data_IF_946657033872
#
_entry.id   IF_946657033872
#
_cell.length_a   1.000
_cell.length_b   1.000
_cell.length_c   1.000
_cell.angle_alpha   90.00
_cell.angle_beta   90.00
_cell.angle_gamma   90.00
#
_symmetry.space_group_name_H-M   'P 1'
#
loop_
_entity.id
_entity.type
_entity.pdbx_description
1 polymer ?
#
# COMPACT_ATOMS: atom_id res chain seq x y z
N UNK A 1 4.96 -23.34 13.02
CA UNK A 1 6.18 -22.53 13.55
C UNK A 1 7.26 -22.80 12.74
N UNK A 2 7.74 -21.73 12.06
CA UNK A 2 9.28 -21.20 11.42
C UNK A 2 10.30 -21.92 12.66
N UNK A 3 11.05 -22.95 12.51
CA UNK A 3 12.08 -23.26 13.08
C UNK A 3 13.60 -22.54 12.72
N UNK A 4 13.21 -21.35 13.01
CA UNK A 4 14.55 -20.71 12.66
C UNK A 4 15.86 -20.63 13.46
N UNK A 5 16.97 -21.43 13.07
CA UNK A 5 18.29 -22.04 14.12
C UNK A 5 18.17 -20.82 14.72
N UNK A 6 18.65 -21.23 15.86
CA UNK A 6 19.17 -19.86 17.55
C UNK A 6 20.29 -19.20 16.47
N UNK A 7 21.66 -19.36 16.24
CA UNK A 7 22.93 -19.29 15.68
C UNK A 7 22.29 -17.95 14.88
N UNK A 8 21.08 -18.02 13.73
CA UNK A 8 20.87 -17.10 13.13
C UNK A 8 20.56 -15.63 13.79
N UNK A 9 21.14 -14.46 13.86
CA UNK A 9 20.49 -13.39 14.15
C UNK A 9 19.54 -12.41 13.66
N UNK A 10 18.42 -13.19 13.37
CA UNK A 10 17.28 -12.83 12.94
C UNK A 10 16.54 -11.85 14.57
N UNK A 11 15.81 -10.84 14.21
CA UNK A 11 15.01 -9.76 15.15
C UNK A 11 13.88 -11.00 15.79
N UNK A 12 13.66 -11.53 17.22
CA UNK A 12 12.71 -11.98 17.74
C UNK A 12 11.37 -11.92 17.16
N UNK A 13 11.27 -10.34 17.25
CA UNK A 13 9.94 -10.19 16.69
C UNK A 13 9.53 -10.72 14.86
N UNK A 14 10.22 -10.65 14.16
CA UNK A 14 10.10 -11.53 13.05
C UNK A 14 10.32 -12.99 13.28
N UNK A 15 10.92 -13.86 14.38
CA UNK A 15 10.97 -15.17 14.03
C UNK A 15 9.70 -16.02 14.50
N UNK A 16 8.43 -15.28 14.69
CA UNK A 16 7.06 -16.51 14.30
C UNK A 16 6.38 -15.69 12.98
N UNK A 17 6.98 -14.90 12.30
CA UNK A 17 6.67 -14.56 11.27
C UNK A 17 6.07 -15.57 10.32
N UNK A 18 5.50 -16.22 9.54
CA UNK A 18 5.28 -16.88 8.61
C UNK A 18 5.02 -16.46 6.70
N UNK A 19 5.86 -16.61 6.09
CA UNK A 19 6.01 -16.26 4.74
C UNK A 19 4.44 -15.77 4.25
N UNK A 20 3.88 -14.26 4.21
CA UNK A 20 3.03 -13.77 3.75
C UNK A 20 2.43 -14.83 2.11
N UNK A 21 1.15 -15.08 2.23
CA UNK A 21 0.68 -15.46 1.29
C UNK A 21 -0.90 -16.15 0.92
N UNK A 22 -1.27 -15.67 0.18
CA UNK A 22 -3.37 -15.63 -0.24
C UNK A 22 -3.09 -17.51 -0.80
N UNK A 23 -3.50 -18.35 0.47
CA UNK A 23 -3.84 -19.78 -0.49
C UNK A 23 -4.39 -19.75 -2.47
N UNK A 24 -3.27 -20.43 -2.84
CA UNK A 24 -3.63 -20.66 -4.28
C UNK A 24 -4.22 -21.62 -4.35
N UNK A 25 -5.77 -22.02 -4.59
CA UNK A 25 -6.39 -23.10 -4.40
C UNK A 25 -6.82 -23.52 -6.30
N UNK A 26 -6.86 -23.94 -6.42
CA UNK A 26 -7.83 -24.26 -7.94
C UNK A 26 -9.35 -24.39 -7.37
N UNK A 27 -10.03 -22.88 -8.03
CA UNK A 27 -11.52 -22.58 -7.99
C UNK A 27 -11.96 -22.40 -9.13
N UNK A 28 -12.99 -22.62 -9.65
CA UNK A 28 -13.98 -21.94 -10.54
C UNK A 28 -13.74 -20.48 -10.36
N UNK A 29 -14.12 -19.37 -9.27
CA UNK A 29 -13.62 -18.11 -9.02
C UNK A 29 -13.41 -17.93 -7.84
N UNK A 30 -11.75 -16.82 -7.88
CA UNK A 30 -10.85 -16.72 -6.83
C UNK A 30 -11.15 -15.19 -6.35
N UNK A 31 -11.48 -15.35 -5.19
CA UNK A 31 -12.32 -13.92 -4.42
C UNK A 31 -11.21 -13.89 -3.23
N UNK A 32 -10.31 -14.63 -3.18
CA UNK A 32 -9.51 -14.57 -1.98
C UNK A 32 -8.12 -13.62 -2.21
N UNK A 33 -8.42 -12.90 -3.09
CA UNK A 33 -7.08 -11.85 -3.69
C UNK A 33 -7.79 -10.56 -4.26
N UNK A 34 -7.14 -9.58 -4.40
CA UNK A 34 -8.41 -8.47 -5.39
C UNK A 34 -7.82 -8.45 -6.63
N UNK A 35 -7.79 -9.60 -7.16
CA UNK A 35 -7.43 -9.79 -8.55
C UNK A 35 -8.51 -9.30 -9.42
N UNK A 36 -7.75 -8.40 -11.08
CA UNK A 36 -8.63 -8.17 -12.07
C UNK A 36 -8.93 -9.50 -12.60
N UNK A 37 -10.20 -10.07 -12.77
CA UNK A 37 -10.39 -11.18 -13.38
C UNK A 37 -10.29 -11.02 -15.04
N UNK A 38 -10.56 -9.71 -15.47
CA UNK A 38 -10.33 -9.80 -16.92
C UNK A 38 -8.90 -9.13 -17.55
N UNK A 39 -8.54 -10.37 -18.02
CA UNK A 39 -7.04 -10.22 -19.25
C UNK A 39 -7.33 -8.87 -19.85
N UNK A 40 -5.93 -8.73 -19.73
CA UNK A 40 -5.24 -7.77 -21.10
C UNK A 40 -6.20 -8.11 -22.47
N UNK A 41 -6.73 -6.70 -23.47
CA UNK A 41 -7.24 -6.80 -24.83
C UNK A 41 -6.21 -7.66 -26.07
N UNK A 42 -6.69 -8.12 -26.57
CA UNK A 42 -5.50 -8.71 -28.18
C UNK A 42 -4.73 -7.36 -28.29
N UNK A 43 -4.77 -6.28 -28.25
CA UNK A 43 -4.05 -5.10 -28.60
C UNK A 43 -3.26 -4.89 -27.70
N UNK A 44 -3.47 -4.13 -26.36
CA UNK A 44 -3.02 -3.99 -25.34
C UNK A 44 -1.79 -5.31 -25.27
N UNK A 45 -2.23 -6.76 -25.42
CA UNK A 45 -1.30 -7.75 -25.42
C UNK A 45 0.26 -7.54 -26.25
N UNK A 46 -1.01 -7.40 -27.49
CA UNK A 46 0.22 -7.41 -28.40
C UNK A 46 1.44 -5.64 -28.42
N UNK A 47 0.44 -4.76 -28.16
CA UNK A 47 1.53 -3.40 -27.91
C UNK A 47 2.35 -3.45 -26.58
N UNK A 48 2.34 -4.54 -25.70
CA UNK A 48 3.29 -5.00 -24.95
C UNK A 48 4.56 -5.60 -24.97
N UNK A 49 3.74 -6.38 -25.56
CA UNK A 49 5.12 -7.85 -26.31
C UNK A 49 5.92 -7.28 -27.33
N UNK A 50 5.24 -5.91 -28.29
CA UNK A 50 6.07 -5.07 -28.90
C UNK A 50 7.11 -4.58 -28.39
N UNK A 51 6.53 -3.22 -27.42
CA UNK A 51 7.36 -2.87 -26.57
C UNK A 51 8.68 -3.41 -25.45
N UNK A 52 8.38 -4.50 -25.33
CA UNK A 52 8.90 -5.58 -24.47
C UNK A 52 10.34 -6.05 -25.64
N UNK A 53 9.97 -6.46 -26.64
CA UNK A 53 11.20 -6.51 -27.72
C UNK A 53 11.93 -5.48 -27.92
N UNK A 54 11.24 -3.92 -27.93
CA UNK A 54 11.98 -3.16 -28.33
C UNK A 54 12.86 -2.98 -27.52
N UNK A 55 12.87 -2.81 -25.73
CA UNK A 55 14.07 -2.88 -25.05
C UNK A 55 14.92 -3.58 -24.86
N UNK A 56 14.06 -4.96 -24.77
CA UNK A 56 14.95 -6.42 -24.54
C UNK A 56 16.40 -6.46 -24.91
N UNK A 57 17.01 -5.74 -25.99
CA UNK A 57 18.43 -5.42 -26.24
C UNK A 57 19.34 -4.97 -25.28
N UNK A 58 18.54 -3.63 -24.28
CA UNK A 58 19.12 -2.87 -23.16
C UNK A 58 18.86 -3.02 -21.77
N UNK A 59 18.35 -4.37 -21.47
CA UNK A 59 18.04 -4.93 -20.22
C UNK A 59 19.15 -5.15 -19.44
N UNK A 60 20.24 -5.24 -20.24
CA UNK A 60 21.40 -5.64 -19.28
C UNK A 60 22.14 -4.03 -19.17
N UNK A 61 21.57 -3.10 -19.70
CA UNK A 61 21.72 -1.88 -18.76
C UNK A 61 21.07 -1.27 -17.90
N UNK A 62 21.28 -0.70 -16.33
CA UNK A 62 20.65 0.08 -15.82
C UNK A 62 19.34 0.34 -16.20
N UNK A 63 17.68 0.95 -15.48
CA UNK A 63 16.91 1.32 -16.21
C UNK A 63 17.28 2.95 -15.50
N UNK A 64 16.37 3.85 -16.36
CA UNK A 64 15.77 5.12 -15.89
C UNK A 64 15.69 5.39 -14.63
N UNK A 65 16.40 5.88 -13.05
CA UNK A 65 16.56 6.29 -12.60
C UNK A 65 15.38 6.86 -11.89
N UNK A 66 15.13 7.63 -12.52
CA UNK A 66 13.76 8.41 -12.15
C UNK A 66 12.27 8.49 -12.77
N UNK A 67 11.81 7.07 -13.47
CA UNK A 67 11.38 6.57 -14.25
C UNK A 67 10.53 8.07 -15.06
N UNK A 68 11.33 9.04 -15.66
CA UNK A 68 9.91 10.39 -16.09
C UNK A 68 9.16 10.03 -16.68
N UNK A 69 9.46 9.07 -17.89
CA UNK A 69 8.00 8.36 -18.94
C UNK A 69 7.28 7.69 -18.19
N UNK A 70 7.19 7.03 -17.14
CA UNK A 70 5.99 6.21 -16.39
C UNK A 70 5.22 7.53 -15.83
N UNK A 71 6.02 7.97 -15.22
CA UNK A 71 5.41 9.05 -14.14
C UNK A 71 5.13 10.49 -14.85
N UNK A 72 4.88 10.93 -15.81
CA UNK A 72 3.89 11.51 -17.18
C UNK A 72 2.57 10.81 -17.42
N UNK A 73 3.61 9.26 -17.52
CA UNK A 73 2.20 8.68 -18.36
C UNK A 73 1.27 8.83 -17.20
N UNK A 74 1.77 8.61 -15.68
CA UNK A 74 0.97 8.32 -14.51
C UNK A 74 0.20 9.39 -14.42
N UNK A 75 1.12 10.63 -14.59
CA UNK A 75 0.24 12.38 -14.37
C UNK A 75 -0.83 12.55 -15.47
N UNK A 76 -0.70 12.21 -16.62
CA UNK A 76 -1.79 11.94 -17.69
C UNK A 76 -2.95 11.27 -17.05
N UNK A 77 -2.85 9.85 -16.80
CA UNK A 77 -4.13 9.37 -16.48
C UNK A 77 -4.45 10.03 -15.35
N UNK A 78 -4.07 9.93 -13.82
CA UNK A 78 -4.97 10.53 -13.65
C UNK A 78 -5.32 12.08 -13.58
N UNK A 79 -4.68 12.96 -14.47
CA UNK A 79 -5.65 13.97 -15.28
C UNK A 79 -7.39 13.11 -15.59
N UNK A 80 -6.81 12.35 -16.74
CA UNK A 80 -8.05 11.56 -17.35
C UNK A 80 -9.26 10.94 -16.70
N UNK A 81 -8.83 10.39 -15.58
CA UNK A 81 -9.73 9.66 -14.86
C UNK A 81 -10.39 10.73 -13.69
N UNK A 82 -9.56 11.42 -12.91
CA UNK A 82 -9.61 11.97 -11.65
C UNK A 82 -10.01 13.89 -11.81
N UNK A 83 -9.58 13.89 -13.07
CA UNK A 83 -9.70 15.52 -13.14
C UNK A 83 -8.34 15.89 -12.25
N UNK A 84 -7.54 15.46 -12.05
CA UNK A 84 -6.44 15.98 -10.75
C UNK A 84 -5.04 16.75 -11.66
N UNK A 85 -4.54 18.03 -11.15
CA UNK A 85 -3.28 18.27 -11.98
C UNK A 85 -2.39 17.66 -11.20
N UNK A 86 -1.37 17.21 -11.55
CA UNK A 86 -0.63 16.94 -10.84
C UNK A 86 0.94 16.93 -11.98
N UNK A 87 2.19 17.34 -11.24
CA UNK A 87 2.95 17.21 -12.61
C UNK A 87 4.29 15.73 -12.14
N UNK A 88 5.20 16.01 -12.91
CA UNK A 88 5.94 14.55 -12.25
C UNK A 88 6.59 14.89 -10.96
N UNK A 89 6.86 15.76 -10.34
CA UNK A 89 7.58 15.85 -8.99
C UNK A 89 6.48 15.90 -7.87
N UNK A 90 5.00 15.24 -8.28
CA UNK A 90 4.17 14.78 -7.10
C UNK A 90 3.63 13.17 -7.33
N UNK A 91 4.57 12.27 -8.03
CA UNK A 91 4.51 11.24 -8.72
C UNK A 91 5.50 10.70 -8.09
N UNK A 92 5.38 9.39 -7.26
CA UNK A 92 6.39 8.36 -6.95
C UNK A 92 6.49 7.08 -7.92
N UNK A 93 6.90 6.14 -8.73
CA UNK A 93 6.64 4.76 -8.94
C UNK A 93 7.88 4.40 -8.26
N UNK A 94 7.44 2.83 -7.91
CA UNK A 94 8.08 1.98 -7.15
C UNK A 94 7.29 0.64 -7.71
N UNK A 95 7.57 -0.79 -7.20
CA UNK A 95 7.36 -2.12 -7.52
C UNK A 95 6.18 -2.22 -6.43
N UNK A 96 4.81 -1.49 -6.83
CA UNK A 96 3.80 -1.58 -6.08
C UNK A 96 3.94 -0.97 -4.98
N UNK A 97 2.59 -0.96 -4.08
CA UNK A 97 2.25 0.15 -2.70
C UNK A 97 3.10 -0.39 -1.87
N UNK A 98 3.42 -2.06 -2.08
CA UNK A 98 4.17 -2.65 -0.57
C UNK A 98 5.68 -1.65 -0.76
N UNK A 99 5.97 -1.63 -1.64
CA UNK A 99 7.74 -1.01 -1.57
C UNK A 99 7.68 0.69 -1.06
N UNK A 100 6.63 1.03 -1.75
CA UNK A 100 5.84 2.70 -1.56
C UNK A 100 6.12 2.50 -0.18
N UNK A 101 5.16 1.79 0.72
CA UNK A 101 4.73 1.62 2.40
C UNK A 101 5.82 1.19 2.87
N UNK A 102 6.64 0.50 2.69
CA UNK A 102 8.12 0.18 3.49
C UNK A 102 8.68 1.21 3.38
N UNK A 103 9.06 2.60 2.27
CA UNK A 103 10.09 3.19 2.34
C UNK A 103 9.26 4.21 3.37
N UNK A 104 7.98 4.15 3.32
CA UNK A 104 7.38 5.20 4.31
C UNK A 104 7.72 5.33 5.85
N UNK A 105 7.25 3.80 6.05
CA UNK A 105 7.72 3.39 7.27
C UNK A 105 9.08 3.15 7.78
N UNK A 106 9.95 2.99 6.81
CA UNK A 106 11.49 3.32 7.35
C UNK A 106 12.22 4.77 7.36
N UNK A 107 11.54 5.57 6.35
CA UNK A 107 11.58 7.17 6.28
C UNK A 107 11.03 8.04 7.75
N UNK A 108 9.82 7.43 8.06
CA UNK A 108 8.80 8.42 8.84
C UNK A 108 8.87 7.08 10.12
N UNK A 109 9.13 6.29 10.36
CA UNK A 109 8.07 4.73 11.31
C UNK A 109 9.48 5.51 12.42
N UNK A 110 9.24 6.65 13.46
CA UNK A 110 10.53 6.42 14.70
C UNK A 110 9.42 6.59 15.72
N UNK A 111 8.84 5.88 15.79
CA UNK A 111 7.76 5.72 16.88
C UNK A 111 6.55 4.74 16.88
N UNK A 112 5.15 5.13 16.68
CA UNK A 112 4.44 4.13 16.30
C UNK A 112 3.73 4.13 15.04
N UNK A 113 2.88 3.39 14.91
CA UNK A 113 1.73 3.30 13.53
C UNK A 113 0.95 2.99 14.21
N UNK A 114 -0.43 3.92 13.14
CA UNK A 114 -1.77 3.25 13.74
C UNK A 114 -2.76 3.47 12.32
N UNK A 115 -3.33 2.07 12.58
CA UNK A 115 -4.26 2.00 11.20
C UNK A 115 -5.42 1.16 11.75
N UNK A 116 -6.73 1.51 11.07
CA UNK A 116 -8.04 0.87 11.92
C UNK A 116 -8.35 -0.41 10.83
N UNK A 117 -8.44 -1.00 11.84
CA UNK A 117 -9.27 -2.27 11.47
C UNK A 117 -10.72 -2.76 11.30
N UNK A 118 -11.17 -3.81 10.42
CA UNK A 118 -10.81 -4.48 9.43
C UNK A 118 -10.10 -3.40 8.59
N UNK A 119 -8.86 -3.58 7.71
CA UNK A 119 -7.92 -3.44 6.83
C UNK A 119 -7.22 -3.64 6.02
N UNK A 120 -6.15 -3.33 4.99
CA UNK A 120 -5.56 -3.76 4.11
C UNK A 120 -4.30 -4.53 5.55
N UNK A 121 -4.29 -5.74 5.53
CA UNK A 121 -3.12 -6.65 6.28
C UNK A 121 -1.82 -6.16 6.39
N UNK A 122 -0.83 -5.63 5.00
CA UNK A 122 0.15 -5.92 4.54
C UNK A 122 0.82 -4.22 5.78
N UNK A 123 -0.18 -3.37 6.39
CA UNK A 123 0.24 -2.35 7.07
C UNK A 123 1.41 -2.77 8.04
N UNK A 124 0.26 -3.77 8.78
CA UNK A 124 0.89 -4.42 10.29
C UNK A 124 2.56 -5.10 9.47
N UNK A 125 2.15 -5.79 8.79
CA UNK A 125 3.29 -6.46 8.54
C UNK A 125 4.34 -5.79 8.37
N UNK A 126 4.28 -4.87 7.31
CA UNK A 126 5.46 -4.01 6.63
C UNK A 126 6.08 -3.31 7.88
N UNK A 127 5.29 -2.96 9.13
CA UNK A 127 5.57 -1.62 9.72
C UNK A 127 6.63 -2.59 11.03
N UNK A 128 6.26 -4.09 10.87
CA UNK A 128 6.72 -5.05 12.32
C UNK A 128 8.42 -5.27 11.36
N UNK A 129 8.28 -5.16 9.86
CA UNK A 129 9.29 -5.84 9.27
C UNK A 129 10.29 -4.04 9.35
N UNK A 130 9.51 -3.34 9.45
CA UNK A 130 10.77 -1.87 9.81
C UNK A 130 10.69 -1.67 11.02
N UNK A 131 10.62 -2.82 11.95
CA UNK A 131 10.83 -2.38 13.32
C UNK A 131 9.43 -1.16 14.05
N UNK A 132 8.85 -0.97 13.61
CA UNK A 132 7.50 0.31 13.84
C UNK A 132 6.52 -0.29 14.64
N UNK A 133 6.31 0.11 15.83
CA UNK A 133 5.54 -0.86 16.62
C UNK A 133 3.74 -0.05 15.93
N UNK A 134 3.00 -0.95 15.77
CA UNK A 134 1.69 -1.08 14.76
C UNK A 134 0.91 -0.95 16.27
N UNK A 135 -0.11 0.14 16.24
CA UNK A 135 -1.94 0.06 16.92
C UNK A 135 -2.59 0.05 15.73
N UNK A 136 -3.34 -0.88 16.67
CA UNK A 136 -4.62 -1.37 15.83
C UNK A 136 -5.85 0.17 16.71
N UNK A 137 -6.39 0.41 15.85
CA UNK A 137 -7.48 1.26 15.88
C UNK A 137 -8.72 0.35 15.03
N UNK A 138 -10.10 0.68 15.37
CA UNK A 138 -11.37 -0.05 15.39
C UNK A 138 -11.93 0.75 14.52
N UNK A 139 -13.05 -0.04 13.32
CA UNK A 139 -13.68 0.48 12.48
C UNK A 139 -15.15 -0.01 13.25
N UNK A 140 -16.09 0.73 12.99
CA UNK A 140 -17.88 -0.12 13.61
C UNK A 140 -18.20 -0.97 12.86
N UNK A 141 -19.10 -2.19 13.86
CA UNK A 141 -19.94 -2.74 12.69
C UNK A 141 -20.25 -2.85 11.84
N UNK A 142 -20.53 -2.08 11.06
CA UNK A 142 -20.58 -1.87 9.78
C UNK A 142 -19.56 -1.01 9.05
N UNK A 143 -18.40 -1.30 9.36
CA UNK A 143 -17.36 -0.73 8.81
C UNK A 143 -16.73 0.61 8.11
N UNK A 144 -18.10 1.68 8.88
CA UNK A 144 -17.43 3.00 9.00
C UNK A 144 -16.53 3.25 9.84
N UNK A 145 -15.71 4.07 9.55
CA UNK A 145 -14.65 4.84 10.72
C UNK A 145 -14.87 5.66 11.37
N UNK A 146 -15.78 5.98 12.84
CA UNK A 146 -15.75 6.80 14.01
C UNK A 146 -14.92 7.74 13.83
N UNK A 147 -14.78 8.87 13.19
CA UNK A 147 -13.78 9.79 13.23
C UNK A 147 -13.61 10.79 14.55
N UNK A 148 -14.62 10.69 15.08
CA UNK A 148 -14.31 11.75 16.50
C UNK A 148 -13.31 10.71 17.60
N UNK A 149 -13.64 9.06 17.37
CA UNK A 149 -13.18 8.26 17.86
C UNK A 149 -11.21 8.15 17.59
N UNK A 150 -11.52 8.12 16.06
CA UNK A 150 -10.04 7.47 15.75
C UNK A 150 -9.02 9.22 15.55
N UNK A 151 -9.65 10.03 15.68
CA UNK A 151 -9.05 11.57 16.08
C UNK A 151 -8.61 11.73 17.31
N UNK A 152 -9.47 11.14 18.38
CA UNK A 152 -9.20 11.17 19.44
C UNK A 152 -7.78 10.09 19.69
N UNK A 153 -7.98 9.01 19.59
CA UNK A 153 -7.17 7.76 19.64
C UNK A 153 -6.04 8.23 19.31
N UNK A 154 -5.58 8.68 17.85
CA UNK A 154 -4.68 9.94 17.27
C UNK A 154 -3.83 10.69 18.15
N UNK A 155 -4.62 11.49 18.53
CA UNK A 155 -4.32 12.61 19.86
C UNK A 155 -3.73 11.87 20.62
N UNK A 156 -3.89 11.28 21.43
CA UNK A 156 -3.87 10.24 22.66
C UNK A 156 -2.51 9.47 22.07
N UNK A 157 -2.30 8.84 21.17
CA UNK A 157 -1.34 8.04 20.99
C UNK A 157 0.09 9.00 20.34
N UNK A 158 -0.24 9.67 19.45
CA UNK A 158 0.57 10.58 19.05
C UNK A 158 1.63 10.06 17.75
N UNK A 159 0.91 8.83 16.71
CA UNK A 159 1.71 7.98 16.35
C UNK A 159 2.98 8.91 15.49
N UNK A 160 3.72 8.49 14.78
CA UNK A 160 4.42 9.45 13.44
C UNK A 160 4.02 8.98 12.26
N UNK A 161 3.24 8.04 12.36
CA UNK A 161 2.36 7.51 10.77
C UNK A 161 0.71 7.00 11.21
N UNK A 162 -0.15 7.41 10.57
CA UNK A 162 -1.58 7.08 10.44
C UNK A 162 -1.88 6.84 9.33
N UNK A 163 -2.43 5.86 8.97
CA UNK A 163 -2.64 4.83 7.81
C UNK A 163 -4.29 4.83 7.58
N UNK A 164 -4.84 5.16 6.88
CA UNK A 164 -6.22 5.13 6.48
C UNK A 164 -7.14 4.95 4.94
N UNK A 165 -7.21 3.52 4.48
CA UNK A 165 -7.27 2.88 3.65
C UNK A 165 -9.09 3.65 3.18
N UNK A 166 -9.24 4.37 1.93
CA UNK A 166 -10.38 4.82 1.22
C UNK A 166 -10.45 4.61 0.00
N UNK A 167 -11.18 4.28 -1.11
CA UNK A 167 -12.30 2.71 -0.45
C UNK A 167 -11.21 1.62 0.72
N UNK A 168 -12.06 1.44 1.79
CA UNK A 168 -10.95 0.17 2.53
C UNK A 168 -10.80 -0.88 1.72
N UNK A 169 -10.08 -1.81 1.98
CA UNK A 169 -9.65 -3.12 1.59
C UNK A 169 -10.14 -3.77 3.25
N UNK A 170 -10.95 -4.91 3.58
CA UNK A 170 -11.07 -5.91 2.28
C UNK A 170 -12.84 -5.01 2.20
N UNK A 171 -13.53 -4.35 2.76
CA UNK A 171 -14.91 -4.04 3.24
C UNK A 171 -15.43 -3.28 2.46
N UNK A 172 -14.75 -2.42 1.45
CA UNK A 172 -15.14 -1.52 0.24
C UNK A 172 -15.70 -0.16 0.85
N UNK A 173 -15.67 0.51 1.80
CA UNK A 173 -15.73 1.04 3.00
C UNK A 173 -15.01 2.77 2.48
N UNK A 174 -16.42 3.91 2.40
CA UNK A 174 -15.41 5.01 1.86
C UNK A 174 -15.86 5.83 3.08
N UNK A 175 -14.65 6.98 3.18
CA UNK A 175 -14.68 7.93 4.05
C UNK A 175 -15.05 9.62 2.71
N UNK A 176 -15.96 10.02 3.42
CA UNK A 176 -16.51 11.41 2.75
C UNK A 176 -15.35 12.20 2.59
N UNK A 177 -14.98 13.45 1.87
CA UNK A 177 -14.36 14.02 1.42
C UNK A 177 -13.69 15.13 2.97
N UNK A 178 -15.36 15.81 3.43
CA UNK A 178 -15.31 16.18 4.62
C UNK A 178 -14.69 15.81 5.64
N UNK A 179 -14.71 14.48 5.76
CA UNK A 179 -14.43 13.53 7.19
C UNK A 179 -12.34 13.57 6.78
N UNK A 180 -12.03 13.55 5.65
CA UNK A 180 -11.02 13.61 5.62
C UNK A 180 -10.34 14.87 5.81
N UNK A 181 -10.53 16.24 5.14
CA UNK A 181 -10.37 17.55 5.56
C UNK A 181 -10.24 18.31 7.08
N UNK A 182 -11.28 17.44 7.79
CA UNK A 182 -10.93 17.93 9.51
C UNK A 182 -9.63 17.20 10.12
N UNK A 183 -9.20 16.47 9.38
CA UNK A 183 -7.40 16.13 10.12
C UNK A 183 -6.45 17.11 9.29
N UNK A 184 -6.68 17.10 8.14
CA UNK A 184 -5.53 18.25 8.14
C UNK A 184 -5.80 20.05 8.92
N UNK A 185 -6.24 19.68 9.24
CA UNK A 185 -6.80 21.32 10.48
C UNK A 185 -6.63 20.92 11.81
N UNK A 186 -6.18 19.70 12.06
CA UNK A 186 -5.78 19.66 13.73
C UNK A 186 -4.54 19.51 14.14
N UNK A 187 -3.86 19.92 13.20
CA UNK A 187 -2.46 19.59 13.56
C UNK A 187 -1.56 20.97 13.66
N UNK A 188 -1.84 22.00 14.48
CA UNK A 188 -1.53 22.97 14.09
C UNK A 188 -1.46 23.25 15.58
#
# INVERSE_FOLDING_TARGET
>A
MSNWPNWLPLREQLRPLTPYGAPQVPAGARLNTNENPYGPSKELSAAIAKRIGEVATSLNRYPDRDAIKLREGLSAYLKKQCDVDLTVENIWAANGSNEILQSIFLAFGSAKAIGFVPSYSMHPLIGKVANVEWVEGFRRDDFSLDVTAAVKQIADLKPALTFITTPNNPTGSAISIDRKSTRLNSSH
#
